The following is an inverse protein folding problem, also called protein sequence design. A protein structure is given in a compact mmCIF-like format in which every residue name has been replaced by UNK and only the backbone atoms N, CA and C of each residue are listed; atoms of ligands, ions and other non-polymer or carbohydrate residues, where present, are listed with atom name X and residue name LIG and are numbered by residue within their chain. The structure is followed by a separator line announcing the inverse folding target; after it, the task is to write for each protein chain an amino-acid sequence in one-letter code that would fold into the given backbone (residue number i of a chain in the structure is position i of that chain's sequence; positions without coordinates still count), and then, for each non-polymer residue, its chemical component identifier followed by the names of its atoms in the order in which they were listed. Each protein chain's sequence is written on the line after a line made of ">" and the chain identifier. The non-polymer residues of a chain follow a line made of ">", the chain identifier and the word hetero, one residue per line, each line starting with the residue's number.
data_IF_514367360064
#
_entry.id   IF_514367360064
#
_cell.length_a   1.000
_cell.length_b   1.000
_cell.length_c   1.000
_cell.angle_alpha   90.00
_cell.angle_beta   90.00
_cell.angle_gamma   90.00
#
_symmetry.space_group_name_H-M   'P 1'
#
loop_
_entity.id
_entity.type
_entity.pdbx_description
1 polymer ?
#
# COMPACT_ATOMS: atom_id res chain seq x y z
N UNK A 1 5.57 -4.94 21.03
CA UNK A 1 4.21 -5.53 20.61
C UNK A 1 4.40 -5.71 18.90
N UNK A 2 4.12 -6.73 18.66
CA UNK A 2 4.10 -6.25 16.48
C UNK A 2 3.08 -6.10 15.43
N UNK A 3 4.02 -4.71 15.96
CA UNK A 3 2.47 -3.48 15.09
C UNK A 3 2.00 -3.93 13.84
N UNK A 4 2.99 -4.82 12.86
CA UNK A 4 2.80 -5.89 11.62
C UNK A 4 1.70 -6.41 12.14
N UNK A 5 1.57 -7.35 13.00
CA UNK A 5 0.35 -8.38 13.47
C UNK A 5 -0.81 -7.95 13.78
N UNK A 6 -0.52 -6.49 14.20
CA UNK A 6 -2.00 -5.46 14.64
C UNK A 6 -2.57 -4.87 13.44
N UNK A 7 -1.81 -4.37 12.45
CA UNK A 7 -2.34 -4.23 11.61
C UNK A 7 -3.13 -4.82 10.92
N UNK A 8 -2.46 -6.41 10.31
CA UNK A 8 -2.91 -7.38 9.73
C UNK A 8 -4.35 -7.62 10.69
N UNK A 9 -4.16 -7.65 12.08
CA UNK A 9 -5.54 -8.34 12.56
C UNK A 9 -6.72 -6.98 12.08
N UNK A 10 -6.30 -6.11 12.30
CA UNK A 10 -7.47 -4.91 11.58
C UNK A 10 -7.49 -5.09 9.93
N UNK A 11 -6.97 -5.12 9.24
CA UNK A 11 -6.56 -5.46 8.06
C UNK A 11 -7.69 -6.34 7.61
N UNK A 12 -7.57 -7.58 8.94
CA UNK A 12 -8.60 -8.84 8.35
C UNK A 12 -9.73 -8.29 8.47
N UNK A 13 -10.90 -7.28 9.11
CA UNK A 13 -12.22 -7.10 9.83
C UNK A 13 -12.27 -5.68 8.84
N UNK A 14 -11.09 -5.15 7.70
CA UNK A 14 -11.65 -4.30 7.61
C UNK A 14 -12.25 -4.14 6.11
N UNK A 15 -13.87 -3.80 5.99
CA UNK A 15 -14.57 -4.67 5.03
C UNK A 15 -14.03 -3.61 3.65
N UNK A 16 -13.44 -2.50 4.11
CA UNK A 16 -12.69 -1.49 2.81
C UNK A 16 -12.04 -1.85 1.70
N UNK A 17 -10.85 -2.83 3.01
CA UNK A 17 -9.63 -3.56 2.13
C UNK A 17 -10.05 -4.44 1.27
N UNK A 18 -11.38 -5.16 1.68
CA UNK A 18 -11.91 -6.14 0.79
C UNK A 18 -12.98 -5.62 -0.50
N UNK A 19 -13.22 -4.34 -0.65
CA UNK A 19 -13.64 -3.78 -1.78
C UNK A 19 -12.31 -3.21 -2.89
N UNK A 20 -11.60 -3.46 -2.17
CA UNK A 20 -9.83 -3.20 -3.02
C UNK A 20 -10.04 -4.17 -3.92
N UNK A 21 -9.30 -3.34 -5.11
CA UNK A 21 -9.63 -4.14 -6.70
C UNK A 21 -7.90 -4.87 -5.90
N UNK A 22 -8.15 -6.25 -7.38
CA UNK A 22 -7.15 -7.25 -7.60
C UNK A 22 -5.83 -6.39 -7.84
N UNK A 23 -4.97 -7.14 -6.74
CA UNK A 23 -3.40 -6.58 -6.73
C UNK A 23 -2.40 -7.08 -6.83
N UNK A 24 -1.70 -7.02 -8.21
CA UNK A 24 -0.47 -7.98 -8.92
C UNK A 24 0.50 -7.05 -8.75
N UNK A 25 1.71 -8.12 -8.06
CA UNK A 25 3.09 -7.13 -8.42
C UNK A 25 3.74 -7.15 -9.84
N UNK A 26 4.00 -5.89 -10.50
CA UNK A 26 4.71 -5.97 -11.93
C UNK A 26 6.23 -6.61 -11.48
N UNK A 27 6.06 -7.77 -12.31
CA UNK A 27 7.24 -8.42 -12.46
C UNK A 27 7.98 -7.77 -13.80
N UNK A 28 9.04 -7.03 -13.46
CA UNK A 28 10.35 -6.09 -14.45
C UNK A 28 10.98 -7.62 -14.63
N UNK A 29 11.28 -7.40 -15.88
CA UNK A 29 12.23 -8.59 -16.44
C UNK A 29 13.65 -8.79 -16.25
N UNK A 30 14.29 -7.02 -16.19
CA UNK A 30 15.26 -7.02 -15.61
C UNK A 30 15.27 -6.73 -13.87
N UNK A 31 14.65 -7.20 -12.69
CA UNK A 31 14.11 -6.75 -11.27
C UNK A 31 13.01 -7.73 -11.01
N UNK A 32 12.78 -8.63 -11.19
CA UNK A 32 11.65 -9.80 -11.06
C UNK A 32 10.74 -9.38 -9.24
N UNK A 33 12.16 -8.62 -8.50
CA UNK A 33 11.67 -8.86 -6.97
C UNK A 33 12.14 -7.70 -6.40
N UNK A 34 11.88 -6.48 -7.61
CA UNK A 34 12.17 -5.03 -7.09
C UNK A 34 11.21 -4.64 -5.53
N UNK A 35 9.75 -5.25 -5.97
CA UNK A 35 8.93 -4.68 -5.15
C UNK A 35 8.83 -5.61 -3.72
N UNK A 36 9.37 -7.01 -3.62
CA UNK A 36 9.90 -7.85 -2.25
C UNK A 36 11.13 -7.14 -1.86
N UNK A 37 12.26 -6.83 -2.22
CA UNK A 37 13.21 -6.30 -1.99
C UNK A 37 12.99 -4.96 -1.06
N UNK A 38 11.98 -4.20 -1.47
CA UNK A 38 11.69 -3.09 -0.91
C UNK A 38 10.64 -3.52 0.23
N UNK A 39 9.58 -4.21 0.44
CA UNK A 39 9.06 -4.56 1.16
C UNK A 39 10.13 -5.32 2.43
N UNK A 40 10.93 -6.04 2.25
CA UNK A 40 12.11 -6.61 3.28
C UNK A 40 12.70 -4.97 3.62
N UNK A 41 13.14 -4.21 2.62
CA UNK A 41 14.18 -3.09 3.19
C UNK A 41 13.93 -2.72 4.37
N UNK A 42 12.50 -2.36 4.17
CA UNK A 42 11.69 -1.00 4.80
C UNK A 42 9.99 -1.71 6.28
N UNK A 43 10.57 -3.07 6.21
CA UNK A 43 9.31 -4.10 6.57
C UNK A 43 8.34 -3.50 6.49
N UNK A 44 7.85 -3.44 4.97
CA UNK A 44 6.34 -3.41 4.51
C UNK A 44 5.55 -4.77 4.24
N UNK A 45 4.14 -4.61 4.70
CA UNK A 45 3.48 -6.28 4.48
C UNK A 45 2.55 -5.87 3.64
N UNK A 46 2.02 -6.66 2.80
CA UNK A 46 0.81 -6.55 1.89
C UNK A 46 -0.07 -5.87 2.68
N UNK A 47 -0.48 -6.10 3.74
CA UNK A 47 -1.94 -5.34 4.42
C UNK A 47 -1.50 -3.81 4.53
N UNK A 48 0.11 -3.35 5.18
CA UNK A 48 0.15 -1.96 4.58
C UNK A 48 0.06 -1.52 3.25
N UNK A 49 0.31 -2.49 2.61
CA UNK A 49 -0.01 -1.61 0.41
C UNK A 49 -1.45 -1.67 0.34
N UNK A 50 -2.03 -3.06 1.09
CA UNK A 50 -3.66 -2.62 0.96
C UNK A 50 -4.26 -1.44 1.89
N UNK A 51 -3.74 -0.87 2.77
CA UNK A 51 -4.11 0.37 3.76
C UNK A 51 -3.71 1.28 2.90
N UNK A 52 -2.80 1.60 2.26
CA UNK A 52 -1.88 2.84 1.19
C UNK A 52 -3.09 2.80 0.19
N UNK A 53 -3.28 1.77 -0.67
CA UNK A 53 -4.52 1.98 -1.34
C UNK A 53 -5.72 1.96 -1.01
N UNK A 54 -5.84 1.63 0.03
CA UNK A 54 -7.46 2.01 0.26
C UNK A 54 -7.47 3.14 0.99
N UNK A 55 -7.01 3.84 1.52
CA UNK A 55 -7.00 5.05 2.38
C UNK A 55 -6.07 6.16 2.18
N UNK A 56 -5.07 5.84 1.26
CA UNK A 56 -3.87 7.14 0.64
C UNK A 56 -4.45 7.80 -0.43
N UNK A 57 -3.48 9.00 0.13
CA UNK A 57 -3.84 9.90 -1.61
C UNK A 57 -3.39 9.08 -2.56
N UNK A 58 -4.39 9.86 -3.25
CA UNK A 58 -4.51 9.32 -4.75
C UNK A 58 -4.04 10.59 -6.05
N UNK A 59 -2.81 10.55 -6.30
CA UNK A 59 -2.14 11.40 -7.46
C UNK A 59 -1.34 10.93 -8.85
N UNK A 60 -1.69 11.02 -9.56
CA UNK A 60 -1.30 10.70 -10.95
C UNK A 60 -0.19 11.45 -11.34
N UNK A 61 1.01 10.10 -11.74
CA UNK A 61 2.08 10.94 -12.27
C UNK A 61 1.76 11.01 -13.90
N UNK A 62 2.60 11.91 -14.73
CA UNK A 62 2.87 12.37 -16.00
C UNK A 62 2.91 10.98 -16.43
N UNK A 63 3.42 10.16 -16.46
CA UNK A 63 3.26 8.73 -16.72
C UNK A 63 2.71 7.99 -16.67
N UNK A 64 1.21 8.14 -16.44
CA UNK A 64 0.49 7.18 -16.34
C UNK A 64 0.13 6.39 -14.91
N UNK A 65 1.54 6.52 -13.65
CA UNK A 65 1.27 5.98 -12.73
C UNK A 65 0.29 6.29 -12.03
N UNK A 66 -0.46 5.76 -10.64
CA UNK A 66 -0.78 6.48 -9.64
C UNK A 66 -0.20 5.69 -8.36
N UNK A 67 0.11 6.87 -7.80
CA UNK A 67 1.00 6.92 -6.19
C UNK A 67 -0.18 7.05 -5.08
N UNK A 68 -0.16 6.17 -4.39
CA UNK A 68 -1.03 6.26 -3.19
C UNK A 68 -0.26 6.70 -2.06
N UNK A 69 -0.34 7.55 -1.66
CA UNK A 69 0.37 7.67 -0.20
C UNK A 69 -0.36 8.12 1.50
N UNK A 70 0.15 7.60 2.36
CA UNK A 70 -0.48 7.72 3.81
C UNK A 70 -0.48 9.35 4.40
N UNK A 71 -0.96 9.83 4.43
CA UNK A 71 -1.07 11.24 5.11
C UNK A 71 -1.22 11.24 6.94
N UNK A 72 -1.03 11.94 7.18
CA UNK A 72 -1.60 11.88 8.85
C UNK A 72 -3.20 12.07 8.79
N UNK A 73 -3.44 13.03 7.92
CA UNK A 73 -5.09 13.47 7.66
C UNK A 73 -5.62 12.27 7.85
N UNK A 74 -5.24 11.15 6.48
CA UNK A 74 -5.91 10.33 6.20
C UNK A 74 -6.32 9.11 7.46
N UNK A 75 -4.78 9.12 8.13
CA UNK A 75 -4.49 7.85 9.36
C UNK A 75 -5.66 8.38 10.43
N UNK A 76 -5.30 9.61 10.73
CA UNK A 76 -6.39 9.87 12.01
C UNK A 76 -7.94 9.64 11.59
N UNK A 77 -8.71 9.54 10.80
CA UNK A 77 -9.93 9.43 10.09
C UNK A 77 -10.21 7.82 9.40
N UNK A 78 -9.03 6.77 10.35
CA UNK A 78 -9.35 5.82 9.60
C UNK A 78 -9.02 5.13 10.65
N UNK A 79 -9.62 3.53 11.06
CA UNK A 79 -8.88 2.72 11.96
C UNK A 79 -7.45 2.31 12.15
N UNK A 80 -6.56 2.71 11.33
CA UNK A 80 -4.88 3.19 11.46
C UNK A 80 -4.23 4.30 12.05
N UNK A 81 -5.41 4.85 12.77
CA UNK A 81 -4.57 6.00 13.30
C UNK A 81 -3.71 5.63 14.51
N UNK A 82 -3.30 4.47 14.79
CA UNK A 82 -2.85 4.51 16.28
C UNK A 82 -1.11 3.97 15.44
N UNK A 83 -1.18 3.66 14.46
CA UNK A 83 0.05 3.03 13.90
C UNK A 83 0.48 4.43 13.10
N UNK A 84 0.49 5.41 13.13
CA UNK A 84 0.91 6.91 11.67
C UNK A 84 1.91 6.92 12.08
N UNK A 85 2.99 6.33 13.69
CA UNK A 85 4.54 6.86 13.19
C UNK A 85 5.31 5.58 11.91
N UNK A 86 4.31 4.20 12.11
CA UNK A 86 4.98 3.23 11.12
C UNK A 86 4.30 3.09 9.35
N UNK A 87 2.94 4.06 9.59
CA UNK A 87 1.81 3.85 7.81
C UNK A 87 2.16 5.23 7.86
N UNK A 88 2.77 6.51 8.16
CA UNK A 88 3.08 7.79 7.81
C UNK A 88 4.05 7.91 6.56
N UNK A 89 3.60 8.61 5.55
CA UNK A 89 4.32 8.44 4.43
C UNK A 89 4.87 7.14 3.44
N UNK A 90 3.98 5.75 3.76
CA UNK A 90 3.96 5.19 3.21
C UNK A 90 3.32 5.19 1.35
N UNK A 91 4.59 4.87 0.38
CA UNK A 91 3.78 5.47 -1.05
C UNK A 91 3.45 3.98 -1.45
N UNK A 92 2.34 3.81 -2.18
CA UNK A 92 2.68 2.71 -3.09
C UNK A 92 2.53 2.97 -4.36
N UNK A 93 3.10 3.04 -5.76
CA UNK A 93 3.03 3.21 -6.79
C UNK A 93 2.83 1.94 -7.93
N UNK A 94 1.48 2.21 -8.56
CA UNK A 94 0.57 1.08 -9.27
C UNK A 94 1.03 1.40 -10.69
N UNK A 95 0.45 1.20 -11.36
CA UNK A 95 0.35 1.19 -12.86
C UNK A 95 -1.11 0.35 -12.92
N UNK A 96 -2.51 1.41 -13.49
CA UNK A 96 -3.86 1.15 -13.72
C UNK A 96 -3.80 -0.13 -14.77
N UNK A 97 -4.41 -1.01 -14.80
CA UNK A 97 -4.92 -2.04 -16.05
C UNK A 97 -6.28 -2.55 -15.75
N UNK A 98 -7.23 -3.16 -16.49
CA UNK A 98 -8.21 -2.93 -16.94
C UNK A 98 -9.47 -3.33 -15.86
N UNK A 99 -8.82 -4.08 -15.20
CA UNK A 99 -9.54 -4.82 -13.66
C UNK A 99 -8.05 -4.68 -12.65
N UNK A 100 -7.07 -4.10 -12.92
CA UNK A 100 -6.06 -4.73 -11.96
C UNK A 100 -5.25 -3.60 -11.56
N UNK A 101 -4.94 -3.48 -10.49
CA UNK A 101 -3.84 -2.13 -9.94
C UNK A 101 -2.53 -3.47 -9.60
N UNK A 102 -1.73 -3.03 -10.83
CA UNK A 102 -0.12 -3.80 -11.10
C UNK A 102 0.55 -2.98 -9.92
N UNK A 103 1.20 -2.98 -8.96
CA UNK A 103 1.83 -2.68 -8.14
C UNK A 103 3.45 -2.88 -8.68
N UNK A 104 4.45 -1.58 -9.14
CA UNK A 104 5.75 -1.51 -9.11
C UNK A 104 6.74 -1.40 -7.93
N UNK A 105 6.51 -0.77 -7.25
CA UNK A 105 7.11 -0.59 -6.13
C UNK A 105 6.54 0.14 -4.55
N UNK A 106 7.25 -0.12 -3.89
CA UNK A 106 6.61 0.87 -2.31
C UNK A 106 7.98 1.81 -1.88
N UNK A 107 7.76 2.52 -1.43
CA UNK A 107 8.43 3.44 -0.43
C UNK A 107 7.75 3.79 0.56
#
# INVERSE_FOLDING_TARGET
>A
MNTHKQIQQIAATDEILDQAIALTPIRKPKDLNHLQRRQQQRAISNDMIRVAIAYGQQRSDRHGAIIYTLSDRQLKTSPYAKFTDTLRGLQVICLPDLQTLQILTTY
#
